data_IF_765342600666
#
_entry.id   IF_765342600666
#
_cell.length_a   1.000
_cell.length_b   1.000
_cell.length_c   1.000
_cell.angle_alpha   90.00
_cell.angle_beta   90.00
_cell.angle_gamma   90.00
#
_symmetry.space_group_name_H-M   'P 1'
#
loop_
_entity.id
_entity.type
_entity.pdbx_description
1 polymer ?
#
# COMPACT_ATOMS: atom_id res chain seq x y z
N UNK A 1 -1.77 -4.27 -15.40
CA UNK A 1 -3.77 -3.51 -14.56
C UNK A 1 -2.87 -2.21 -13.69
N UNK A 2 -3.75 -1.14 -13.85
CA UNK A 2 -3.47 -0.05 -12.76
C UNK A 2 -3.92 -0.64 -11.45
N UNK A 3 -3.43 -0.84 -10.32
CA UNK A 3 -3.37 -1.33 -8.91
C UNK A 3 -3.86 -0.39 -8.19
N UNK A 4 -2.93 0.81 -7.92
CA UNK A 4 -2.87 1.51 -6.80
C UNK A 4 -2.73 2.86 -7.61
N UNK A 5 -3.11 3.88 -6.67
CA UNK A 5 -2.75 4.86 -7.21
C UNK A 5 -2.98 6.13 -5.73
N UNK A 6 -1.67 6.97 -5.76
CA UNK A 6 -1.19 7.54 -4.66
C UNK A 6 -1.21 9.38 -5.23
N UNK A 7 -2.01 10.03 -4.69
CA UNK A 7 -1.28 11.87 -5.14
C UNK A 7 -0.72 12.14 -4.04
N UNK A 8 0.09 12.79 -4.20
CA UNK A 8 0.85 13.21 -3.12
C UNK A 8 1.03 15.26 -3.26
N UNK A 9 1.36 15.94 -2.33
CA UNK A 9 1.81 17.13 -2.63
C UNK A 9 3.35 17.22 -1.85
N UNK A 10 4.15 17.53 -2.80
CA UNK A 10 5.95 17.53 -3.06
C UNK A 10 6.48 18.30 -2.17
N UNK A 11 5.83 19.72 -1.76
CA UNK A 11 6.29 20.86 -0.90
C UNK A 11 6.40 20.13 0.55
N UNK A 12 5.92 18.57 1.49
CA UNK A 12 6.09 18.15 2.16
C UNK A 12 6.19 16.44 2.77
N UNK A 13 6.29 15.87 1.56
CA UNK A 13 5.80 14.59 0.60
C UNK A 13 4.26 13.88 1.26
N UNK A 14 3.51 14.91 1.69
CA UNK A 14 2.05 14.45 2.47
C UNK A 14 1.05 14.13 1.15
N UNK A 15 0.71 12.69 1.68
CA UNK A 15 -0.07 12.20 0.55
C UNK A 15 -1.80 12.57 0.61
N UNK A 16 -2.27 13.04 -0.35
CA UNK A 16 -3.19 13.65 0.00
C UNK A 16 -4.69 12.90 -0.99
N UNK A 17 -4.63 12.21 -1.28
CA UNK A 17 -5.90 10.98 -2.21
C UNK A 17 -5.47 9.78 -2.19
N UNK A 18 -6.07 9.12 -2.92
CA UNK A 18 -5.52 7.25 -2.98
C UNK A 18 -6.69 6.92 -4.10
N UNK A 19 -6.45 5.80 -4.46
CA UNK A 19 -7.42 4.78 -4.96
C UNK A 19 -8.44 4.44 -3.85
N UNK A 20 -9.53 5.23 -4.49
CA UNK A 20 -10.92 4.62 -3.14
C UNK A 20 -10.81 3.11 -2.89
N UNK A 21 -11.28 3.14 -1.60
CA UNK A 21 -11.06 1.70 -0.87
C UNK A 21 -11.94 0.50 -1.06
N UNK A 22 -13.38 0.94 -1.97
CA UNK A 22 -14.39 -0.06 -2.42
C UNK A 22 -13.48 -0.85 -3.58
N UNK A 23 -12.54 -0.33 -4.40
CA UNK A 23 -11.49 -0.38 -6.02
C UNK A 23 -10.36 -1.13 -5.75
N UNK A 24 -10.23 -1.38 -4.00
CA UNK A 24 -8.88 -1.95 -3.68
C UNK A 24 -9.63 -3.88 -3.95
N UNK A 25 -9.24 -4.34 -4.43
CA UNK A 25 -9.05 -6.41 -4.38
C UNK A 25 -9.13 -6.45 -3.21
N UNK A 26 -9.42 -7.68 -2.51
CA UNK A 26 -9.73 -8.64 -1.26
C UNK A 26 -8.29 -8.80 -0.78
N UNK A 27 -7.29 -8.06 -1.51
CA UNK A 27 -6.13 -8.31 -0.86
C UNK A 27 -5.38 -7.21 -0.18
N UNK A 28 -5.99 -6.72 0.18
CA UNK A 28 -5.80 -5.11 1.05
C UNK A 28 -4.37 -5.23 2.21
N UNK A 29 -3.87 -6.60 2.64
CA UNK A 29 -2.36 -6.76 3.33
C UNK A 29 -1.47 -6.52 2.23
N UNK A 30 -1.67 -6.80 0.93
CA UNK A 30 -0.54 -7.54 0.28
C UNK A 30 -0.52 -5.55 -0.45
N UNK A 31 -1.69 -5.08 -0.82
CA UNK A 31 -1.88 -3.42 -1.55
C UNK A 31 -1.33 -2.18 -0.62
N UNK A 32 -1.64 -2.89 1.20
CA UNK A 32 -0.56 -1.62 2.18
C UNK A 32 0.73 -1.84 2.21
N UNK A 33 1.35 -2.74 1.73
CA UNK A 33 2.88 -2.49 1.97
C UNK A 33 3.09 -1.93 0.65
N UNK A 34 2.46 -1.81 -0.44
CA UNK A 34 2.88 -1.25 -1.58
C UNK A 34 2.41 0.16 -1.42
N UNK A 35 1.64 0.44 -0.59
CA UNK A 35 0.76 2.09 -0.30
C UNK A 35 1.93 2.40 0.51
N UNK A 36 3.01 2.28 1.63
CA UNK A 36 3.97 2.09 2.27
C UNK A 36 5.00 2.72 1.27
N UNK A 37 5.58 1.69 0.34
CA UNK A 37 6.11 1.92 -0.62
C UNK A 37 5.96 3.15 -1.30
N UNK A 38 5.44 3.23 -1.74
CA UNK A 38 4.88 4.52 -2.89
C UNK A 38 4.82 6.00 -1.69
N UNK A 39 4.33 5.94 -0.64
CA UNK A 39 4.31 6.62 0.22
C UNK A 39 6.11 7.38 0.58
N UNK A 40 7.09 6.33 0.98
CA UNK A 40 8.49 6.08 0.42
C UNK A 40 9.22 6.95 -0.68
N UNK A 41 8.86 6.37 -1.56
CA UNK A 41 9.07 7.01 -2.70
C UNK A 41 8.55 8.57 -3.45
N UNK A 42 7.07 9.35 -2.36
CA UNK A 42 6.66 10.50 -2.40
C UNK A 42 7.53 11.11 -1.51
N UNK A 43 8.07 10.65 -0.60
CA UNK A 43 9.17 11.32 0.26
C UNK A 43 10.56 11.53 -0.58
N UNK A 44 10.91 10.25 -1.04
CA UNK A 44 12.28 10.82 -1.16
C UNK A 44 12.28 11.89 -2.71
N UNK A 45 10.93 12.00 -3.14
CA UNK A 45 10.88 12.92 -4.78
C UNK A 45 10.64 14.55 -3.62
N UNK A 46 9.97 14.67 -2.59
CA UNK A 46 10.22 15.48 -1.71
C UNK A 46 11.10 16.28 -1.66
N UNK A 47 12.18 15.19 -1.01
CA UNK A 47 13.24 15.56 -0.88
C UNK A 47 14.40 16.11 -1.52
N UNK A 48 13.76 15.77 -3.22
CA UNK A 48 14.66 16.55 -3.93
C UNK A 48 15.93 15.00 -4.44
N UNK A 49 15.51 13.98 -3.97
CA UNK A 49 16.73 12.77 -4.08
C UNK A 49 16.53 12.36 -5.50
N UNK A 50 15.10 12.29 -5.80
CA UNK A 50 14.47 12.32 -7.22
C UNK A 50 13.86 13.54 -7.91
N UNK A 51 14.73 13.91 -8.61
CA UNK A 51 13.88 15.05 -9.43
C UNK A 51 13.75 14.93 -10.81
N UNK A 52 13.48 13.59 -11.35
CA UNK A 52 12.90 13.08 -12.98
C UNK A 52 11.44 13.62 -12.74
N UNK A 53 11.11 14.42 -13.67
CA UNK A 53 9.60 14.61 -14.01
C UNK A 53 8.87 13.31 -13.87
N UNK A 54 9.36 12.00 -14.58
CA UNK A 54 8.90 10.92 -15.49
C UNK A 54 9.48 9.82 -14.87
N UNK A 55 9.40 8.66 -14.33
CA UNK A 55 10.08 7.59 -13.54
C UNK A 55 9.38 6.88 -13.51
N UNK A 56 10.04 5.60 -13.96
CA UNK A 56 9.68 4.10 -13.26
C UNK A 56 10.93 3.25 -12.10
N UNK A 57 9.75 2.79 -11.42
CA UNK A 57 10.34 2.48 -10.15
C UNK A 57 9.98 0.45 -10.36
N UNK A 58 11.01 -0.17 -10.16
CA UNK A 58 10.92 -1.79 -10.32
C UNK A 58 10.54 -1.93 -8.98
N UNK A 59 9.66 -2.94 -8.74
CA UNK A 59 9.35 -2.93 -6.95
C UNK A 59 8.94 -4.42 -7.33
N UNK A 60 9.29 -5.80 -6.62
CA UNK A 60 8.89 -6.90 -6.79
C UNK A 60 8.40 -7.26 -8.48
N UNK A 61 7.17 -7.70 -8.80
CA UNK A 61 6.52 -7.83 -9.42
C UNK A 61 5.20 -7.26 -10.18
N UNK A 62 5.99 -5.92 -9.72
CA UNK A 62 5.25 -4.42 -10.36
C UNK A 62 6.35 -3.31 -10.15
N UNK A 63 5.49 -2.08 -10.53
CA UNK A 63 6.13 -1.35 -11.40
C UNK A 63 5.20 -0.06 -10.45
N UNK A 64 5.98 1.10 -9.89
CA UNK A 64 5.47 2.02 -9.76
C UNK A 64 5.70 3.17 -11.00
N UNK A 65 5.17 3.84 -11.77
CA UNK A 65 5.09 5.34 -12.34
C UNK A 65 4.87 6.50 -12.10
N UNK A 66 5.94 7.51 -11.47
CA UNK A 66 5.31 8.68 -10.58
C UNK A 66 5.74 9.61 -12.25
N UNK A 67 4.81 10.80 -12.07
CA UNK A 67 4.82 12.03 -12.43
C UNK A 67 4.90 13.28 -11.54
N UNK A 68 5.92 14.06 -11.72
CA UNK A 68 5.48 15.33 -11.16
C UNK A 68 5.36 16.77 -11.83
N UNK A 69 4.08 17.20 -11.20
CA UNK A 69 3.94 18.48 -12.31
C UNK A 69 3.82 19.33 -10.72
N UNK A 70 4.00 20.62 -11.28
CA UNK A 70 2.86 21.85 -10.23
C UNK A 70 3.09 22.05 -8.88
N UNK A 71 3.87 20.84 -7.99
CA UNK A 71 4.18 20.88 -6.81
C UNK A 71 3.56 20.08 -6.30
N UNK A 72 2.92 18.85 -6.99
CA UNK A 72 2.21 17.92 -6.78
C UNK A 72 2.87 16.37 -7.18
N UNK A 73 2.46 14.97 -7.23
CA UNK A 73 3.00 13.91 -7.41
C UNK A 73 1.78 13.26 -7.94
N UNK A 74 1.87 12.48 -8.75
CA UNK A 74 0.67 11.00 -9.28
C UNK A 74 1.77 9.95 -9.21
N UNK A 75 1.77 8.98 -8.67
CA UNK A 75 2.44 7.72 -8.66
C UNK A 75 1.40 6.33 -8.67
N UNK A 76 1.65 6.06 -9.53
CA UNK A 76 0.25 4.45 -9.95
C UNK A 76 1.64 3.40 -9.74
N UNK A 77 0.58 2.50 -9.43
CA UNK A 77 1.07 1.23 -8.91
C UNK A 77 0.99 0.40 -10.33
N UNK A 78 1.39 -0.67 -11.20
CA UNK A 78 0.80 -1.08 -12.56
C UNK A 78 1.47 -2.35 -12.19
N UNK A 79 0.64 -3.62 -12.83
CA UNK A 79 1.71 -4.78 -13.09
C UNK A 79 2.38 -4.62 -14.06
N UNK A 80 3.48 -5.56 -13.37
CA UNK A 80 4.82 -5.61 -14.56
C UNK A 80 4.70 -5.53 -16.13
N UNK A 81 3.89 -6.32 -16.51
CA UNK A 81 3.08 -6.50 -17.97
C UNK A 81 2.57 -5.56 -18.44
N UNK A 82 2.12 -4.48 -17.34
CA UNK A 82 1.02 -3.18 -17.85
C UNK A 82 1.90 -1.85 -19.05
N UNK A 83 1.38 -1.81 -19.98
CA UNK A 83 1.88 -0.93 -21.10
C UNK A 83 2.37 0.00 -20.19
N UNK A 84 4.01 0.64 -19.90
CA UNK A 84 4.34 1.46 -19.69
C UNK A 84 3.83 2.76 -19.90
N UNK A 85 4.00 3.01 -21.26
CA UNK A 85 3.02 4.11 -21.76
C UNK A 85 1.75 4.76 -21.85
N UNK A 86 1.45 3.70 -21.42
CA UNK A 86 -0.49 3.87 -20.92
C UNK A 86 -0.45 3.96 -19.70
N UNK A 87 0.27 3.79 -18.56
CA UNK A 87 0.40 4.41 -17.68
C UNK A 87 0.94 5.66 -17.46
N UNK A 88 1.76 5.77 -18.12
CA UNK A 88 2.39 7.59 -18.26
C UNK A 88 1.23 8.64 -19.01
N UNK A 89 0.48 7.94 -19.61
CA UNK A 89 -1.17 8.54 -20.03
C UNK A 89 -1.93 8.52 -19.39
N UNK A 90 -1.88 7.71 -18.27
CA UNK A 90 -3.02 7.62 -17.10
C UNK A 90 -2.67 8.70 -16.32
N UNK A 91 -1.35 8.38 -15.62
CA UNK A 91 -0.92 9.81 -15.04
C UNK A 91 -0.91 11.00 -15.47
N UNK A 92 -0.70 11.29 -16.86
CA UNK A 92 -0.85 12.12 -17.51
C UNK A 92 -2.60 13.04 -17.28
N UNK A 93 -3.27 12.41 -17.93
CA UNK A 93 -4.86 12.92 -17.34
C UNK A 93 -5.31 13.05 -16.29
N UNK A 94 -4.86 12.66 -15.08
CA UNK A 94 -4.90 12.30 -13.82
C UNK A 94 -4.35 13.98 -13.08
N UNK A 95 -3.21 13.92 -13.49
CA UNK A 95 -2.60 15.43 -13.40
C UNK A 95 -3.24 16.23 -13.89
N UNK A 96 -3.57 16.53 -15.18
CA UNK A 96 -4.44 17.44 -15.80
C UNK A 96 -6.02 17.43 -14.87
N UNK A 97 -6.43 16.85 -14.20
CA UNK A 97 -7.06 17.04 -13.55
C UNK A 97 -7.34 18.07 -11.87
N UNK A 98 -6.24 17.26 -11.71
CA UNK A 98 -5.49 17.63 -10.64
C UNK A 98 -5.10 19.30 -10.68
N UNK A 99 -4.57 19.70 -11.68
CA UNK A 99 -4.50 21.00 -12.17
C UNK A 99 -5.41 22.18 -11.97
N UNK A 100 -6.61 21.26 -12.27
CA UNK A 100 -7.91 22.26 -12.18
C UNK A 100 -8.54 22.86 -10.84
N UNK A 101 -7.99 22.04 -9.72
CA UNK A 101 -7.93 22.36 -8.28
C UNK A 101 -6.83 23.89 -7.98
N UNK A 102 -7.71 24.40 -7.37
CA UNK A 102 -6.86 25.38 -6.71
C UNK A 102 -5.78 24.89 -5.96
N UNK A 103 -4.57 25.21 -6.21
CA UNK A 103 -3.46 25.35 -5.10
C UNK A 103 -3.34 25.28 -3.94
N UNK A 104 -4.62 26.86 -3.85
CA UNK A 104 -4.52 27.26 -2.20
C UNK A 104 -5.50 26.16 -1.83
N UNK A 105 -6.17 25.23 -2.05
CA UNK A 105 -6.47 24.17 -1.57
C UNK A 105 -6.06 22.68 -0.99
N UNK A 106 -5.41 22.53 -2.54
CA UNK A 106 -4.25 21.47 -1.93
C UNK A 106 -2.94 21.93 -0.94
N UNK A 107 -2.88 23.15 -0.93
CA UNK A 107 -2.33 23.93 0.37
C UNK A 107 -2.95 24.28 1.25
N UNK A 108 -3.96 23.71 1.32
CA UNK A 108 -5.17 24.07 2.75
C UNK A 108 -5.13 22.77 3.26
N UNK A 109 -4.84 21.55 2.94
CA UNK A 109 -4.73 20.21 3.47
C UNK A 109 -3.65 20.31 4.24
N UNK A 110 -4.11 19.66 5.97
CA UNK A 110 -3.15 19.04 7.12
C UNK A 110 -3.17 17.90 7.42
N UNK A 111 -3.98 17.01 6.97
CA UNK A 111 -4.23 15.89 7.30
C UNK A 111 -3.82 14.69 6.04
N UNK A 112 -2.63 13.66 6.43
CA UNK A 112 -2.81 12.81 5.15
C UNK A 112 -4.23 12.20 4.45
N UNK A 113 -4.15 11.91 3.10
CA UNK A 113 -5.62 10.82 2.81
C UNK A 113 -6.96 11.90 3.01
N UNK A 114 -6.96 13.25 3.28
CA UNK A 114 -7.71 14.62 3.58
C UNK A 114 -8.82 14.50 2.09
N UNK A 115 -7.70 14.67 1.09
CA UNK A 115 -8.52 15.00 0.18
C UNK A 115 -9.05 13.83 -0.42
N UNK A 116 -10.69 13.45 -0.19
CA UNK A 116 -11.56 12.25 -0.44
C UNK A 116 -12.34 12.55 -1.65
N UNK A 117 -12.35 14.05 -2.31
CA UNK A 117 -12.81 14.65 -3.07
C UNK A 117 -12.61 13.86 -4.46
N UNK A 118 -11.21 13.97 -4.72
CA UNK A 118 -9.88 13.65 -5.65
C UNK A 118 -10.04 11.94 -5.83
N UNK A 119 -10.29 10.94 -4.78
CA UNK A 119 -10.34 9.69 -5.05
C UNK A 119 -11.32 9.27 -6.04
N UNK A 120 -12.67 9.95 -6.04
CA UNK A 120 -13.54 9.29 -7.39
C UNK A 120 -13.02 9.93 -8.76
N UNK A 121 -11.77 10.78 -8.57
CA UNK A 121 -11.65 11.30 -9.96
C UNK A 121 -10.16 10.13 -10.47
N UNK A 122 -9.59 9.50 -9.25
CA UNK A 122 -9.01 8.53 -9.45
C UNK A 122 -9.46 7.47 -9.95
N UNK A 123 -10.44 7.14 -9.24
CA UNK A 123 -11.56 5.72 -9.74
C UNK A 123 -11.39 5.36 -11.12
N UNK A 124 -12.55 6.95 -11.40
CA UNK A 124 -12.79 7.47 -12.71
C UNK A 124 -11.70 6.88 -13.54
N UNK A 125 -10.57 7.90 -13.60
CA UNK A 125 -9.97 7.39 -14.23
C UNK A 125 -9.05 5.91 -14.54
N UNK A 126 -8.89 5.48 -13.34
CA UNK A 126 -8.88 4.04 -13.40
C UNK A 126 -8.95 3.17 -14.10
N UNK A 127 -10.74 3.34 -14.11
CA UNK A 127 -11.89 2.32 -14.72
C UNK A 127 -11.22 2.66 -16.42
N UNK A 128 -11.02 3.37 -16.77
CA UNK A 128 -10.74 4.15 -18.33
C UNK A 128 -9.51 3.33 -18.55
N UNK A 129 -8.42 3.01 -18.43
CA UNK A 129 -6.98 2.59 -18.09
C UNK A 129 -6.98 0.83 -17.55
N UNK A 130 -8.16 0.33 -17.43
CA UNK A 130 -8.31 -0.80 -16.55
C UNK A 130 -7.70 -1.86 -17.84
N UNK A 131 -8.89 -1.76 -19.13
CA UNK A 131 -8.85 -2.57 -19.96
C UNK A 131 -7.87 -1.99 -21.33
N UNK A 132 -6.90 -2.14 -21.45
CA UNK A 132 -5.69 -2.13 -22.18
C UNK A 132 -6.18 -2.17 -23.85
N UNK A 133 -7.47 -2.83 -24.04
CA UNK A 133 -7.80 -2.94 -25.42
C UNK A 133 -8.69 -2.26 -26.05
N UNK A 134 -9.27 -1.39 -24.97
CA UNK A 134 -10.12 -0.48 -25.24
C UNK A 134 -9.27 0.39 -26.88
N UNK A 135 -10.41 0.85 -27.72
CA UNK A 135 -10.29 1.31 -28.87
C UNK A 135 -9.78 3.30 -28.14
N UNK A 136 -10.11 3.52 -27.42
CA UNK A 136 -9.03 4.55 -27.01
C UNK A 136 -7.37 4.51 -26.49
N UNK A 137 -7.90 3.49 -25.78
CA UNK A 137 -6.14 3.09 -25.16
C UNK A 137 -5.63 2.42 -25.96
N UNK A 138 -5.48 2.16 -26.94
CA UNK A 138 -5.15 1.21 -28.50
C UNK A 138 -4.86 2.49 -29.22
N UNK A 139 -5.47 3.54 -29.37
CA UNK A 139 -5.14 5.23 -29.92
C UNK A 139 -3.85 6.07 -29.23
N UNK A 140 -4.03 5.73 -27.98
CA UNK A 140 -3.35 6.56 -26.70
C UNK A 140 -1.63 5.53 -27.08
N UNK A 141 -1.81 4.13 -27.14
CA UNK A 141 -0.74 3.28 -27.24
C UNK A 141 -0.09 3.61 -28.35
N UNK A 142 -0.71 3.78 -29.74
CA UNK A 142 -0.23 3.93 -31.03
C UNK A 142 0.13 5.79 -31.60
N UNK A 143 -0.04 6.70 -30.44
CA UNK A 143 0.46 7.75 -30.98
C UNK A 143 1.54 8.15 -30.36
N UNK A 144 2.13 8.82 -31.38
CA UNK A 144 3.58 9.42 -31.26
C UNK A 144 4.78 8.46 -30.53
N UNK A 145 5.74 7.86 -31.30
CA UNK A 145 6.12 7.11 -30.37
C UNK A 145 7.55 7.60 -29.81
N UNK A 146 7.81 9.11 -30.11
CA UNK A 146 9.07 9.96 -29.96
C UNK A 146 9.22 10.13 -28.41
N UNK A 147 8.24 10.07 -27.69
CA UNK A 147 8.41 10.85 -25.99
C UNK A 147 8.40 9.56 -25.01
N UNK A 148 8.55 8.39 -25.25
CA UNK A 148 8.59 7.16 -24.57
C UNK A 148 10.01 6.64 -24.12
N UNK A 149 11.28 7.34 -25.47
CA UNK A 149 12.14 6.71 -25.13
C UNK A 149 13.62 6.91 -24.21
N UNK A 150 13.12 8.28 -22.63
CA UNK A 150 13.99 9.08 -22.16
C UNK A 150 13.32 8.93 -20.59
N UNK A 151 12.30 7.86 -20.70
CA UNK A 151 12.02 7.87 -19.19
C UNK A 151 12.96 6.64 -18.45
N UNK A 152 13.68 7.50 -17.44
CA UNK A 152 14.36 6.31 -16.18
C UNK A 152 13.82 5.66 -15.59
N UNK A 153 14.72 4.77 -15.55
CA UNK A 153 13.99 3.34 -14.67
C UNK A 153 15.37 3.46 -13.04
N UNK A 154 14.89 2.94 -12.27
CA UNK A 154 15.41 2.62 -10.97
C UNK A 154 14.62 1.33 -10.52
N UNK A 155 15.81 0.95 -9.62
CA UNK A 155 14.95 -0.17 -8.40
C UNK A 155 14.57 0.35 -7.34
N UNK A 156 13.42 0.02 -6.58
CA UNK A 156 13.41 0.32 -5.14
C UNK A 156 14.01 0.19 -4.22
N UNK A 157 15.03 -0.95 -4.07
CA UNK A 157 15.90 -1.27 -3.38
C UNK A 157 17.01 0.16 -3.59
N UNK A 158 17.29 0.49 -4.69
CA UNK A 158 18.38 1.85 -4.78
C UNK A 158 17.96 3.01 -3.98
N UNK A 159 16.64 3.10 -4.22
CA UNK A 159 15.48 4.34 -3.30
C UNK A 159 16.08 3.95 -2.18
N UNK A 160 15.50 2.83 -0.80
CA UNK A 160 15.73 2.21 -0.08
C UNK A 160 17.26 2.13 0.59
N UNK A 161 18.14 2.13 -0.13
CA UNK A 161 19.56 2.32 0.34
C UNK A 161 19.58 3.98 0.51
N UNK A 162 18.99 4.75 -0.62
CA UNK A 162 19.95 5.74 -0.59
C UNK A 162 19.05 6.60 0.80
N UNK A 163 18.12 5.98 0.64
CA UNK A 163 17.31 7.16 2.31
C UNK A 163 17.80 6.54 3.33
N UNK A 164 18.10 5.46 3.88
CA UNK A 164 18.75 4.73 5.18
C UNK A 164 20.46 5.62 5.18
N UNK A 165 20.78 5.91 3.99
CA UNK A 165 22.68 6.70 3.81
C UNK A 165 21.74 8.28 3.67
N UNK A 166 21.09 8.30 3.54
CA UNK A 166 21.14 10.42 3.92
C UNK A 166 20.54 10.54 5.13
N UNK A 167 20.83 9.77 6.17
CA UNK A 167 19.94 9.75 7.50
C UNK A 167 18.46 10.20 7.48
N UNK A 168 17.97 10.37 6.67
CA UNK A 168 16.39 10.37 6.35
C UNK A 168 15.88 9.41 7.55
N UNK A 169 15.71 9.25 8.76
CA UNK A 169 14.92 8.53 9.49
C UNK A 169 14.09 7.99 8.82
N UNK A 170 14.15 6.27 8.87
CA UNK A 170 13.04 5.55 8.32
C UNK A 170 12.23 5.85 9.91
N UNK A 171 12.54 6.50 10.38
CA UNK A 171 11.47 6.74 11.68
C UNK A 171 10.03 7.18 11.56
N UNK A 172 9.34 6.20 11.53
CA UNK A 172 7.52 6.20 12.08
C UNK A 172 6.91 7.43 11.79
N UNK A 173 6.45 7.90 10.38
CA UNK A 173 5.61 8.87 10.38
C UNK A 173 4.79 8.72 11.08
N UNK A 174 4.62 9.06 12.54
CA UNK A 174 3.20 9.29 13.30
C UNK A 174 2.29 9.89 12.83
N UNK A 175 1.66 9.25 11.64
CA UNK A 175 0.16 9.67 11.64
C UNK A 175 -0.74 8.35 10.67
N UNK A 176 -0.28 7.57 10.87
CA UNK A 176 -1.88 5.93 10.70
C UNK A 176 -2.22 5.44 12.06
N UNK A 177 -2.86 6.42 12.32
CA UNK A 177 -4.03 5.87 13.81
C UNK A 177 -4.98 5.19 12.82
N UNK A 178 -5.29 4.31 13.18
CA UNK A 178 -6.52 3.13 12.35
C UNK A 178 -7.01 3.09 11.29
N UNK A 179 -6.25 1.47 11.16
CA UNK A 179 -7.07 0.35 10.34
C UNK A 179 -6.45 -0.71 10.24
N UNK A 180 -6.31 -1.92 11.57
CA UNK A 180 -6.11 -3.07 11.18
C UNK A 180 -5.30 -3.78 10.02
N UNK A 181 -3.51 -4.27 10.05
CA UNK A 181 -3.25 -5.09 10.82
C UNK A 181 -1.71 -5.20 10.93
N UNK A 182 -1.09 -4.95 12.25
CA UNK A 182 0.07 -5.95 12.64
C UNK A 182 -0.87 -6.78 13.92
N UNK A 183 -1.39 -7.66 13.41
CA UNK A 183 -1.91 -8.37 14.70
C UNK A 183 -0.78 -9.67 14.19
N UNK A 184 0.28 -9.70 13.95
CA UNK A 184 1.40 -10.74 13.43
C UNK A 184 2.48 -10.22 13.51
N UNK A 185 3.18 -9.40 14.29
CA UNK A 185 4.49 -9.23 14.57
C UNK A 185 4.68 -8.41 16.08
N UNK A 186 4.66 -9.11 17.09
CA UNK A 186 5.09 -8.94 18.20
C UNK A 186 5.72 -9.80 19.13
N UNK A 187 7.41 -9.66 19.97
CA UNK A 187 6.98 -10.33 21.05
C UNK A 187 6.12 -10.62 22.02
N UNK A 188 4.96 -9.58 22.33
CA UNK A 188 3.70 -9.75 22.71
C UNK A 188 3.17 -10.98 23.17
N UNK A 189 2.70 -11.86 21.81
CA UNK A 189 2.24 -13.21 22.00
C UNK A 189 2.79 -14.25 22.77
N UNK A 190 4.26 -13.88 22.45
CA UNK A 190 5.10 -14.97 23.13
C UNK A 190 5.16 -15.03 24.73
N UNK A 191 5.07 -13.79 25.39
CA UNK A 191 4.67 -13.21 26.27
C UNK A 191 3.46 -13.94 27.06
N UNK A 192 1.93 -13.36 26.41
CA UNK A 192 1.07 -14.04 26.85
C UNK A 192 1.34 -15.52 26.59
N UNK A 193 1.59 -16.26 25.56
CA UNK A 193 1.66 -17.43 25.20
C UNK A 193 2.11 -18.27 26.59
N UNK A 194 3.24 -17.41 26.65
CA UNK A 194 4.26 -18.23 27.95
C UNK A 194 3.46 -18.61 29.07
N UNK A 195 2.78 -17.64 29.83
CA UNK A 195 2.04 -17.23 30.70
C UNK A 195 0.75 -17.99 31.25
N UNK A 196 0.04 -18.44 29.66
CA UNK A 196 -1.26 -19.25 29.72
C UNK A 196 -0.49 -20.17 29.64
N UNK A 197 -0.18 -21.10 28.98
CA UNK A 197 0.64 -22.40 28.77
C UNK A 197 0.74 -23.34 29.92
N UNK A 198 0.80 -23.15 31.12
CA UNK A 198 0.87 -23.50 32.58
C UNK A 198 -0.04 -23.91 32.80
N UNK A 199 -1.09 -22.75 32.86
CA UNK A 199 -2.34 -22.49 33.43
C UNK A 199 -3.02 -23.76 32.71
N UNK A 200 -3.26 -23.41 31.04
CA UNK A 200 -3.47 -24.67 30.57
C UNK A 200 -3.60 -25.90 30.50
N UNK A 201 -2.89 -26.04 31.18
CA UNK A 201 -1.67 -27.74 31.07
C UNK A 201 -2.35 -28.01 32.52
N UNK A 202 -2.50 -27.79 33.74
CA UNK A 202 -2.73 -27.75 34.79
C UNK A 202 -4.60 -28.04 34.77
N UNK A 203 -5.33 -27.21 34.11
CA UNK A 203 -6.56 -27.40 33.95
C UNK A 203 -7.10 -28.44 33.44
N UNK A 204 -6.27 -28.95 31.69
CA UNK A 204 -6.68 -30.30 31.17
C UNK A 204 -5.95 -31.27 32.21
N UNK A 205 -4.97 -31.24 32.75
CA UNK A 205 -4.83 -32.46 33.64
C UNK A 205 -5.85 -32.68 34.55
N UNK A 206 -6.27 -31.96 36.01
CA UNK A 206 -7.41 -31.85 36.59
C UNK A 206 -8.53 -32.35 36.08
N UNK A 207 -9.32 -32.12 34.27
CA UNK A 207 -10.26 -32.42 33.91
C UNK A 207 -9.78 -33.98 33.26
N UNK A 208 -9.34 -34.05 33.26
CA UNK A 208 -8.52 -35.74 32.60
C UNK A 208 -8.03 -36.46 34.40
N UNK A 209 -7.83 -36.06 35.65
CA UNK A 209 -8.00 -37.27 36.57
C UNK A 209 -9.54 -37.20 37.21
N UNK A 210 -10.69 -35.94 37.07
CA UNK A 210 -11.81 -35.92 37.40
C UNK A 210 -12.82 -37.25 36.84
N UNK A 211 -11.82 -36.91 34.93
CA UNK A 211 -12.85 -38.08 33.65
C UNK A 211 -12.33 -39.48 34.61
N UNK A 212 -11.09 -39.90 34.60
CA UNK A 212 -10.58 -41.10 35.53
C UNK A 212 -10.99 -41.35 36.61
N UNK A 213 -11.48 -40.66 37.68
CA UNK A 213 -12.28 -40.80 38.52
C UNK A 213 -13.74 -41.11 38.59
N UNK A 214 -14.49 -40.69 37.39
CA UNK A 214 -15.70 -40.74 37.58
C UNK A 214 -15.52 -42.46 36.54
N UNK A 215 -14.67 -42.69 36.15
CA UNK A 215 -14.51 -43.74 34.90
C UNK A 215 -14.35 -45.04 35.75
N UNK A 216 -13.60 -44.77 36.80
CA UNK A 216 -13.17 -45.73 37.57
C UNK A 216 -14.43 -46.09 38.90
N UNK A 217 -15.09 -45.47 39.01
CA UNK A 217 -15.94 -45.24 40.37
C UNK A 217 -17.44 -45.74 39.54
N UNK A 218 -17.70 -45.80 38.36
CA UNK A 218 -18.54 -46.09 37.15
C UNK A 218 -17.93 -48.02 37.38
N UNK A 219 -16.69 -48.48 37.28
CA UNK A 219 -16.30 -49.46 37.50
C UNK A 219 -16.16 -50.47 38.66
N UNK A 220 -15.75 -49.98 40.01
CA UNK A 220 -15.84 -50.92 40.94
C UNK A 220 -17.65 -51.02 41.57
N UNK A 221 -18.38 -49.86 41.10
CA UNK A 221 -20.25 -50.33 40.85
C UNK A 221 -20.93 -51.40 40.20
N UNK A 222 -19.68 -51.70 39.35
CA UNK A 222 -19.84 -53.11 38.43
C UNK A 222 -19.79 -54.23 39.13
N UNK A 223 -18.78 -54.39 39.59
CA UNK A 223 -18.01 -55.18 40.12
C UNK A 223 -18.59 -55.43 41.39
N UNK A 224 -19.14 -54.76 42.66
CA UNK A 224 -19.79 -55.64 43.39
C UNK A 224 -21.00 -56.18 43.56
N UNK A 225 -21.20 -57.09 42.57
CA UNK A 225 -22.47 -57.60 42.30
C UNK A 225 -22.16 -59.64 41.95
#
# INVERSE_FOLDING_TARGET
MVKLTLVGRLRDGMPLSQTPAHMIEDNEVFLASYRQKAELVLREISTGALTMPKMTILVDHHCFHSLIGDGTCCIALCDAWYPRKLAFHYLQDLHEELEKVDNRIIESFLEPYSFKRFDYVVGNFRNRYLDTRTQANLYKLNSDRRNDVDIPTEEFSNILRNCQTSGTDVGTSSTITHAQATIWSSHLLEVIALKWTPITVLVMVAVILLWTGVVLNEYDTLTAW
#
